data_IF_026469648170
#
_entry.id   IF_026469648170
#
_cell.length_a   1.000
_cell.length_b   1.000
_cell.length_c   1.000
_cell.angle_alpha   90.00
_cell.angle_beta   90.00
_cell.angle_gamma   90.00
#
_symmetry.space_group_name_H-M   'P 1'
#
loop_
_entity.id
_entity.type
_entity.pdbx_description
1 polymer ?
#
# COMPACT_ATOMS: atom_id res chain seq x y z
N UNK A 1 9.85 2.63 43.02
CA UNK A 1 8.55 2.10 42.61
C UNK A 1 8.08 3.40 42.19
N UNK A 2 7.56 3.95 40.99
CA UNK A 2 6.93 5.05 40.93
C UNK A 2 5.15 3.97 40.20
N UNK A 3 4.72 5.27 40.84
CA UNK A 3 3.27 4.54 40.74
C UNK A 3 2.60 5.03 39.20
N UNK A 4 2.59 4.43 38.51
CA UNK A 4 1.82 4.87 37.37
C UNK A 4 0.48 4.94 37.34
N UNK A 5 0.06 6.68 37.77
CA UNK A 5 -1.47 6.41 37.39
C UNK A 5 -2.43 6.28 36.04
N UNK A 6 -3.32 5.24 36.30
CA UNK A 6 -4.06 5.13 35.27
C UNK A 6 -4.89 6.35 35.22
N UNK A 7 -5.17 7.19 33.92
CA UNK A 7 -5.90 8.26 33.71
C UNK A 7 -7.33 7.64 33.04
N UNK A 8 -8.24 8.02 33.80
CA UNK A 8 -9.54 7.08 33.76
C UNK A 8 -10.49 7.91 32.80
N UNK A 9 -10.06 7.80 31.75
CA UNK A 9 -11.36 8.58 30.36
C UNK A 9 -12.61 8.20 30.52
N UNK A 10 -13.62 9.25 31.38
CA UNK A 10 -14.50 8.89 31.16
C UNK A 10 -15.58 8.67 29.83
N UNK A 11 -16.03 7.66 29.39
CA UNK A 11 -17.00 7.57 28.30
C UNK A 11 -17.74 8.49 27.61
N UNK A 12 -18.27 9.69 28.15
CA UNK A 12 -18.91 10.97 27.91
C UNK A 12 -18.04 11.92 26.99
N UNK A 13 -17.11 11.74 27.36
CA UNK A 13 -15.97 13.12 26.55
C UNK A 13 -15.50 12.71 24.90
N UNK A 14 -15.69 11.17 24.79
CA UNK A 14 -15.83 10.51 23.40
C UNK A 14 -16.63 10.58 22.13
N UNK A 15 -17.97 10.36 22.97
CA UNK A 15 -19.29 10.84 21.61
C UNK A 15 -19.59 11.69 21.61
N UNK A 16 -18.64 12.77 22.15
CA UNK A 16 -18.66 14.66 21.73
C UNK A 16 -17.82 15.07 20.96
N UNK A 17 -16.70 14.53 20.92
CA UNK A 17 -15.90 14.93 19.81
C UNK A 17 -15.58 13.80 18.58
N UNK A 18 -16.48 12.81 18.83
CA UNK A 18 -16.85 12.48 17.33
C UNK A 18 -17.78 12.69 16.27
N UNK A 19 -18.86 13.09 16.81
CA UNK A 19 -20.33 13.74 16.46
C UNK A 19 -19.49 15.52 15.71
N UNK A 20 -18.87 15.77 16.21
CA UNK A 20 -18.75 17.21 15.60
C UNK A 20 -17.61 16.74 14.01
N UNK A 21 -16.70 15.41 14.17
CA UNK A 21 -15.75 15.32 13.47
C UNK A 21 -16.51 14.28 11.90
N UNK A 22 -17.33 14.18 12.23
CA UNK A 22 -18.07 13.45 11.24
C UNK A 22 -19.14 14.14 10.73
N UNK A 23 -19.25 15.74 10.28
CA UNK A 23 -20.20 16.12 9.97
C UNK A 23 -20.04 16.23 8.16
N UNK A 24 -20.66 15.39 7.62
CA UNK A 24 -19.96 14.88 6.14
C UNK A 24 -20.45 16.16 5.32
N UNK A 25 -20.61 16.94 5.72
CA UNK A 25 -20.18 18.72 4.66
C UNK A 25 -18.82 18.60 5.07
N UNK A 26 -18.07 18.42 5.72
CA UNK A 26 -16.69 18.50 6.77
C UNK A 26 -15.58 17.45 5.57
N UNK A 27 -16.12 16.38 5.83
CA UNK A 27 -15.49 15.65 4.84
C UNK A 27 -15.62 15.71 3.05
N UNK A 28 -16.55 16.37 2.42
CA UNK A 28 -16.82 17.17 1.22
C UNK A 28 -15.64 18.21 1.09
N UNK A 29 -15.16 19.08 2.08
CA UNK A 29 -14.40 20.12 2.00
C UNK A 29 -13.06 19.91 2.61
N UNK A 30 -12.79 18.76 3.15
CA UNK A 30 -11.41 18.53 3.57
C UNK A 30 -10.80 17.39 2.72
N UNK A 31 -11.80 16.31 2.15
CA UNK A 31 -10.96 15.49 0.81
C UNK A 31 -11.42 16.59 -0.20
N UNK A 32 -9.90 16.92 -1.08
CA UNK A 32 -9.74 17.35 -1.96
C UNK A 32 -10.74 16.66 -3.21
N UNK A 33 -10.87 17.51 -3.51
CA UNK A 33 -12.38 16.94 -5.06
C UNK A 33 -12.45 15.68 -5.27
N UNK A 34 -12.95 15.26 -5.88
CA UNK A 34 -13.40 13.51 -6.52
C UNK A 34 -12.31 12.73 -7.05
N UNK A 35 -11.59 12.04 -6.69
CA UNK A 35 -10.11 11.09 -7.71
C UNK A 35 -10.32 11.58 -8.64
N UNK A 36 -9.27 11.89 -9.33
CA UNK A 36 -8.72 12.70 -10.64
C UNK A 36 -9.58 11.06 -11.24
N UNK A 37 -10.30 11.05 -12.05
CA UNK A 37 -10.99 10.05 -13.33
C UNK A 37 -12.36 10.02 -12.89
N UNK A 38 -13.04 10.25 -11.30
CA UNK A 38 -14.04 10.08 -11.23
C UNK A 38 -15.52 11.03 -11.52
N UNK A 39 -16.20 10.64 -12.52
CA UNK A 39 -17.02 11.36 -12.96
C UNK A 39 -17.90 11.67 -11.99
N UNK A 40 -18.88 12.75 -12.07
CA UNK A 40 -19.85 13.26 -10.80
C UNK A 40 -20.93 12.50 -10.87
N UNK A 41 -21.48 11.47 -11.58
CA UNK A 41 -22.03 10.09 -11.56
C UNK A 41 -21.54 9.57 -10.61
N UNK A 42 -20.37 9.09 -11.01
CA UNK A 42 -20.07 7.91 -10.03
C UNK A 42 -19.54 8.66 -8.64
N UNK A 43 -18.84 9.88 -8.12
CA UNK A 43 -19.27 10.65 -6.96
C UNK A 43 -20.34 10.48 -6.69
N UNK A 44 -21.53 10.80 -7.12
CA UNK A 44 -23.06 11.20 -6.61
C UNK A 44 -23.30 9.21 -5.89
N UNK A 45 -23.32 8.38 -6.92
CA UNK A 45 -23.41 7.15 -6.66
C UNK A 45 -22.47 6.78 -5.17
N UNK A 46 -21.29 6.95 -5.12
CA UNK A 46 -20.43 6.47 -3.92
C UNK A 46 -21.22 7.09 -2.86
N UNK A 47 -21.31 8.97 -2.78
CA UNK A 47 -22.04 8.84 -1.80
C UNK A 47 -23.67 8.59 -1.74
N UNK A 48 -24.24 8.14 -2.52
CA UNK A 48 -25.58 7.63 -2.37
C UNK A 48 -25.45 5.80 -1.78
N UNK A 49 -24.27 5.08 -2.39
CA UNK A 49 -23.72 4.53 -0.86
C UNK A 49 -23.67 4.66 0.49
N UNK A 50 -22.74 5.48 0.56
CA UNK A 50 -22.62 6.08 1.95
C UNK A 50 -24.03 6.06 2.45
N UNK A 51 -25.06 7.40 2.09
CA UNK A 51 -26.33 7.38 2.76
C UNK A 51 -26.74 6.47 2.97
N UNK A 52 -27.20 5.34 2.24
CA UNK A 52 -27.84 4.16 2.03
C UNK A 52 -27.73 3.18 3.08
N UNK A 53 -26.68 3.45 3.64
CA UNK A 53 -26.90 2.55 4.86
C UNK A 53 -25.78 1.46 4.42
N UNK A 54 -24.75 1.30 3.50
CA UNK A 54 -23.92 0.45 3.18
C UNK A 54 -23.02 -0.03 4.65
N UNK A 55 -22.89 0.89 5.27
CA UNK A 55 -21.76 1.18 6.61
C UNK A 55 -22.77 1.17 7.92
N UNK A 56 -23.92 1.09 8.32
CA UNK A 56 -24.90 1.20 9.31
C UNK A 56 -24.50 -0.24 9.71
N UNK A 57 -24.54 -1.03 9.83
CA UNK A 57 -24.11 -2.22 10.33
C UNK A 57 -23.21 -3.20 9.99
N UNK A 58 -21.94 -1.91 9.70
CA UNK A 58 -20.44 -2.46 9.54
C UNK A 58 -19.56 -2.19 11.34
N UNK A 59 -20.05 -2.77 12.25
CA UNK A 59 -19.37 -2.81 13.14
C UNK A 59 -17.63 -2.94 13.09
N UNK A 60 -17.26 -3.86 11.43
CA UNK A 60 -16.08 -4.26 11.57
C UNK A 60 -15.17 -2.86 11.07
N UNK A 61 -15.98 -1.85 10.48
CA UNK A 61 -15.15 -0.74 9.92
C UNK A 61 -14.64 -0.19 11.12
N UNK A 62 -15.93 -0.09 12.41
CA UNK A 62 -15.83 0.78 13.24
C UNK A 62 -14.39 0.20 14.46
N UNK A 63 -14.47 -0.91 14.53
CA UNK A 63 -13.01 -1.80 15.04
C UNK A 63 -11.91 -1.53 14.58
N UNK A 64 -12.00 -1.52 12.89
CA UNK A 64 -10.78 -1.54 12.14
C UNK A 64 -10.50 -0.13 12.43
N UNK A 65 -11.17 0.92 12.35
CA UNK A 65 -10.79 2.48 12.41
C UNK A 65 -10.21 2.43 14.01
N UNK A 66 -10.73 1.97 15.14
CA UNK A 66 -9.94 1.93 16.30
C UNK A 66 -9.02 1.07 16.20
N UNK A 67 -8.83 0.13 15.96
CA UNK A 67 -7.68 -0.78 15.53
C UNK A 67 -6.60 0.20 14.78
N UNK A 68 -7.10 1.04 14.01
CA UNK A 68 -6.06 1.97 13.22
C UNK A 68 -5.38 3.48 13.52
N UNK A 69 -6.58 3.85 14.85
CA UNK A 69 -6.11 4.78 16.02
C UNK A 69 -5.44 4.18 16.63
N UNK A 70 -5.73 3.11 17.62
CA UNK A 70 -4.96 2.48 18.43
C UNK A 70 -3.15 2.34 18.43
N UNK A 71 -2.67 1.52 17.07
CA UNK A 71 -1.85 1.42 16.31
C UNK A 71 -1.04 2.50 16.07
N UNK A 72 -1.31 3.97 15.48
CA UNK A 72 -0.94 5.14 15.85
C UNK A 72 -0.75 5.91 17.19
N UNK A 73 -1.89 5.67 18.10
CA UNK A 73 -1.39 6.13 19.21
C UNK A 73 -0.30 5.36 20.24
N UNK A 74 -0.01 3.91 19.87
CA UNK A 74 0.87 3.29 20.35
C UNK A 74 2.65 3.60 20.36
N UNK A 75 3.55 4.56 21.19
CA UNK A 75 5.08 4.31 20.36
C UNK A 75 5.62 4.16 21.40
N UNK A 76 5.63 2.92 21.82
CA UNK A 76 6.45 2.25 22.76
C UNK A 76 6.95 0.77 21.51
N UNK A 77 8.46 0.45 21.76
CA UNK A 77 9.66 1.42 22.03
C UNK A 77 9.69 2.09 20.79
N UNK A 78 9.16 2.83 19.57
CA UNK A 78 8.98 3.42 18.33
C UNK A 78 7.53 3.40 18.37
N UNK A 79 7.30 4.69 17.49
CA UNK A 79 5.90 5.03 16.53
C UNK A 79 5.80 3.97 15.71
N UNK A 80 4.19 3.75 16.00
CA UNK A 80 4.32 2.67 15.12
C UNK A 80 2.88 3.38 13.97
N UNK A 81 3.40 2.57 12.92
CA UNK A 81 2.61 2.56 11.57
C UNK A 81 1.24 2.06 11.26
N UNK A 82 0.04 1.98 10.22
CA UNK A 82 -0.68 0.99 10.42
C UNK A 82 -0.67 0.13 9.47
N UNK A 83 0.56 0.04 8.62
CA UNK A 83 1.15 -0.85 7.86
C UNK A 83 2.26 -1.96 8.40
N UNK A 84 2.65 -1.67 9.65
CA UNK A 84 3.61 -2.54 10.52
C UNK A 84 3.20 -4.18 10.27
N UNK A 85 2.29 -4.29 10.82
CA UNK A 85 2.00 -6.16 10.77
C UNK A 85 2.40 -6.73 9.29
N UNK A 86 1.88 -5.93 8.04
CA UNK A 86 2.17 -6.29 7.34
C UNK A 86 3.43 -7.07 6.71
N UNK A 87 4.17 -5.48 6.48
CA UNK A 87 5.31 -5.16 6.38
C UNK A 87 6.32 -6.07 7.28
N UNK A 88 5.84 -5.98 8.42
CA UNK A 88 7.07 -7.31 9.98
C UNK A 88 6.65 -8.46 9.07
N UNK A 89 5.57 -8.81 8.75
CA UNK A 89 5.42 -10.25 8.33
C UNK A 89 6.34 -10.49 7.38
N UNK A 90 6.45 -9.62 6.27
CA UNK A 90 6.99 -9.83 5.02
C UNK A 90 8.43 -9.47 5.15
N UNK A 91 8.71 -9.20 5.80
CA UNK A 91 10.54 -8.91 6.57
C UNK A 91 10.67 -10.28 7.38
N UNK A 92 9.78 -10.83 7.95
CA UNK A 92 10.23 -12.34 8.86
C UNK A 92 10.63 -13.31 7.69
N UNK A 93 9.13 -13.06 6.71
CA UNK A 93 9.35 -14.29 5.58
C UNK A 93 10.63 -14.17 4.63
N UNK A 94 11.20 -12.60 4.20
CA UNK A 94 12.03 -12.59 3.50
C UNK A 94 13.80 -13.29 4.52
N UNK A 95 13.56 -12.69 5.52
CA UNK A 95 14.84 -13.27 6.43
C UNK A 95 14.97 -14.53 6.39
N UNK A 96 13.54 -15.27 6.76
CA UNK A 96 13.56 -16.25 6.69
C UNK A 96 14.41 -17.24 4.98
N UNK A 97 13.82 -16.68 3.90
CA UNK A 97 14.31 -17.36 2.81
C UNK A 97 15.44 -17.25 2.76
N UNK A 98 16.12 -15.60 3.06
CA UNK A 98 17.59 -15.13 2.79
C UNK A 98 18.52 -16.55 3.48
N UNK A 99 18.05 -16.38 4.87
CA UNK A 99 18.69 -17.57 5.62
C UNK A 99 19.09 -19.15 4.97
N UNK A 100 18.18 -19.18 4.37
CA UNK A 100 17.74 -20.83 3.73
C UNK A 100 18.31 -20.74 2.05
N UNK A 101 18.87 -19.44 1.46
CA UNK A 101 19.15 -19.19 0.20
C UNK A 101 18.36 -19.47 -0.78
N UNK A 102 17.19 -19.35 -0.34
CA UNK A 102 16.02 -19.42 -0.90
C UNK A 102 15.11 -18.10 -1.50
N UNK A 103 15.21 -16.87 -1.68
CA UNK A 103 14.87 -16.28 -1.51
C UNK A 103 14.22 -15.79 -2.82
N UNK A 104 14.77 -16.09 -3.98
CA UNK A 104 14.25 -16.68 -5.48
C UNK A 104 12.53 -17.49 -5.52
N UNK A 105 12.69 -18.49 -4.63
CA UNK A 105 11.62 -19.24 -4.95
C UNK A 105 10.63 -18.51 -3.94
N UNK A 106 11.30 -17.63 -2.97
CA UNK A 106 9.91 -17.17 -2.25
C UNK A 106 9.17 -15.82 -2.99
N UNK A 107 10.25 -15.61 -4.06
CA UNK A 107 9.33 -14.45 -4.84
C UNK A 107 8.71 -14.99 -5.80
N UNK A 108 9.34 -16.51 -6.29
CA UNK A 108 8.29 -17.28 -7.91
C UNK A 108 6.87 -17.58 -7.04
N UNK A 109 6.98 -17.87 -5.58
CA UNK A 109 5.81 -18.33 -4.82
C UNK A 109 4.95 -17.28 -4.70
N UNK A 110 5.35 -15.84 -4.28
CA UNK A 110 4.37 -14.73 -4.01
C UNK A 110 3.88 -14.14 -5.78
N UNK A 111 4.64 -14.92 -6.97
CA UNK A 111 3.91 -14.09 -7.77
C UNK A 111 3.21 -15.56 -8.84
N UNK A 112 3.34 -16.52 -8.22
CA UNK A 112 2.66 -17.65 -8.41
C UNK A 112 1.03 -18.23 -7.35
N UNK A 113 1.39 -17.43 -6.42
CA UNK A 113 0.00 -17.42 -5.65
C UNK A 113 -0.76 -16.25 -6.13
N UNK A 114 -0.21 -15.19 -6.53
CA UNK A 114 -1.10 -14.08 -7.28
C UNK A 114 -1.43 -14.03 -8.73
N UNK A 115 -1.00 -15.61 -9.09
CA UNK A 115 -1.51 -15.70 -10.56
C UNK A 115 -3.39 -15.35 -10.73
N UNK A 116 -3.96 -15.66 -9.99
CA UNK A 116 -5.56 -15.48 -10.79
C UNK A 116 -5.69 -13.96 -10.87
N UNK A 117 -5.31 -13.11 -9.79
CA UNK A 117 -5.17 -11.80 -9.51
C UNK A 117 -4.55 -11.42 -10.79
N UNK A 118 -3.01 -11.65 -11.48
CA UNK A 118 -2.43 -11.22 -12.06
C UNK A 118 -2.82 -11.35 -13.54
N UNK A 119 -3.62 -12.46 -13.70
CA UNK A 119 -4.27 -12.98 -15.21
C UNK A 119 -5.20 -11.38 -14.83
N UNK A 120 -6.22 -11.73 -14.40
CA UNK A 120 -7.26 -10.42 -14.26
C UNK A 120 -6.68 -9.28 -14.36
N UNK A 121 -5.19 -8.55 -14.22
CA UNK A 121 -5.07 -7.69 -14.61
C UNK A 121 -4.43 -7.55 -15.89
N UNK A 122 -3.97 -8.47 -16.55
CA UNK A 122 -3.33 -8.44 -17.39
C UNK A 122 -4.35 -8.42 -18.30
N UNK A 123 -5.48 -8.76 -18.40
CA UNK A 123 -6.75 -8.48 -19.52
C UNK A 123 -7.47 -7.60 -19.38
N UNK A 124 -7.10 -6.64 -18.34
CA UNK A 124 -7.58 -5.29 -18.03
C UNK A 124 -6.59 -4.08 -18.99
N UNK A 125 -4.80 -4.99 -18.85
CA UNK A 125 -4.06 -3.68 -19.44
C UNK A 125 -3.91 -4.17 -20.87
N UNK A 126 -4.90 -5.45 -21.53
CA UNK A 126 -4.99 -5.74 -22.18
C UNK A 126 -6.00 -4.92 -23.62
N UNK A 127 -6.78 -4.44 -22.71
CA UNK A 127 -8.04 -3.52 -23.42
C UNK A 127 -8.03 -2.19 -22.79
N UNK A 128 -7.24 -1.72 -21.37
CA UNK A 128 -7.47 -0.09 -21.64
C UNK A 128 -5.91 0.28 -21.56
N UNK A 129 -4.89 -0.42 -21.48
CA UNK A 129 -3.44 -0.09 -21.84
C UNK A 129 -2.46 -0.11 -20.69
N UNK A 130 -1.30 0.42 -20.51
CA UNK A 130 -0.84 0.26 -19.78
C UNK A 130 -0.39 0.65 -18.46
N UNK A 131 -0.62 1.95 -18.94
CA UNK A 131 -1.32 2.56 -16.92
C UNK A 131 -2.58 1.92 -16.47
N UNK A 132 -3.41 1.56 -17.19
CA UNK A 132 -4.22 0.36 -15.79
C UNK A 132 -3.40 -0.89 -15.87
N UNK A 133 -2.38 -1.00 -15.90
CA UNK A 133 -1.61 -1.98 -14.85
C UNK A 133 -0.85 -1.41 -14.08
N UNK A 134 0.01 0.05 -14.25
CA UNK A 134 0.20 0.59 -12.99
C UNK A 134 -0.93 1.04 -11.90
N UNK A 135 -2.06 0.93 -12.62
CA UNK A 135 -3.02 1.53 -11.43
C UNK A 135 -3.46 0.39 -10.65
N UNK A 136 -3.51 -1.28 -11.35
CA UNK A 136 -4.22 -1.91 -10.84
C UNK A 136 -2.94 -1.91 -9.38
N UNK A 137 -1.60 -2.44 -9.97
CA UNK A 137 -0.73 -2.82 -8.88
C UNK A 137 -0.82 -1.47 -7.48
N UNK A 138 -0.93 -0.61 -7.73
CA UNK A 138 -0.56 0.49 -6.51
C UNK A 138 -1.57 0.97 -6.26
N UNK A 139 -3.01 0.84 -6.98
CA UNK A 139 -4.22 1.94 -6.26
C UNK A 139 -4.88 0.80 -6.44
N UNK A 140 -5.20 -0.25 -7.17
CA UNK A 140 -6.40 -1.13 -7.51
C UNK A 140 -6.44 -2.24 -6.42
N UNK A 141 -5.53 -2.29 -5.24
CA UNK A 141 -5.92 -3.52 -4.53
C UNK A 141 -5.49 -3.38 -3.09
N UNK A 142 -6.64 -4.30 -2.85
CA UNK A 142 -6.69 -3.56 -1.16
C UNK A 142 -4.74 -4.08 -0.26
N UNK A 143 -4.05 -4.85 -0.65
CA UNK A 143 -2.70 -5.05 -0.34
C UNK A 143 -1.93 -3.95 -0.43
N UNK A 144 -2.31 -3.03 -1.62
CA UNK A 144 -1.54 -1.43 -1.82
C UNK A 144 -1.99 -0.34 -1.05
N UNK A 145 -3.23 -0.35 -0.48
CA UNK A 145 -3.76 0.54 0.42
C UNK A 145 -3.33 0.09 1.75
N UNK A 146 -3.10 -1.18 2.00
CA UNK A 146 -2.54 -1.95 3.41
C UNK A 146 -0.94 -1.43 3.63
N UNK A 147 0.16 -1.23 2.06
CA UNK A 147 1.41 -0.95 2.30
C UNK A 147 1.56 0.00 2.37
N UNK A 148 1.02 0.51 1.58
CA UNK A 148 1.74 2.11 1.20
C UNK A 148 0.99 3.45 1.93
N UNK A 149 1.79 4.27 2.34
CA UNK A 149 0.66 5.15 3.35
C UNK A 149 0.34 6.45 2.53
N UNK A 150 1.47 6.55 1.45
CA UNK A 150 1.37 7.84 0.60
C UNK A 150 1.89 6.98 -1.23
N UNK A 151 0.98 7.19 -2.20
CA UNK A 151 1.62 7.08 -3.18
C UNK A 151 1.64 8.23 -4.70
N UNK A 152 2.32 8.46 -4.87
CA UNK A 152 2.68 10.20 -6.18
C UNK A 152 2.46 9.49 -7.20
N UNK A 153 0.86 9.80 -8.07
CA UNK A 153 0.96 9.38 -8.98
C UNK A 153 1.30 10.11 -10.23
N UNK A 154 1.99 9.56 -11.46
CA UNK A 154 2.10 10.51 -12.56
C UNK A 154 1.90 9.43 -13.47
N UNK A 155 1.84 9.97 -14.77
CA UNK A 155 1.31 9.34 -15.99
C UNK A 155 2.54 8.19 -16.25
N UNK A 156 2.62 7.26 -16.10
CA UNK A 156 3.70 6.17 -16.52
C UNK A 156 4.46 6.00 -15.09
N UNK A 157 4.06 6.26 -13.93
CA UNK A 157 5.07 6.11 -12.87
C UNK A 157 4.71 6.03 -11.55
N UNK A 158 4.50 5.34 -10.67
CA UNK A 158 4.64 5.43 -9.23
C UNK A 158 5.50 5.67 -8.17
N UNK A 159 5.35 6.70 -7.35
CA UNK A 159 6.54 7.43 -6.31
C UNK A 159 6.18 6.74 -5.04
N UNK A 160 6.80 6.42 -4.07
CA UNK A 160 6.47 6.23 -2.74
C UNK A 160 7.26 6.14 -1.83
N UNK A 161 7.25 6.61 -0.96
CA UNK A 161 8.25 6.10 0.73
C UNK A 161 8.43 4.73 0.67
N UNK A 162 9.41 4.01 0.52
CA UNK A 162 9.35 2.92 1.74
C UNK A 162 9.18 2.07 2.15
N UNK A 163 8.36 1.26 2.42
CA UNK A 163 7.37 0.70 3.49
C UNK A 163 8.02 -0.23 4.50
N UNK A 164 9.10 -0.06 3.84
CA UNK A 164 9.90 -1.36 4.67
C UNK A 164 11.27 -0.16 6.14
N UNK A 165 11.74 0.51 5.32
CA UNK A 165 12.73 0.84 5.82
C UNK A 165 12.77 1.51 7.00
N UNK A 166 12.11 2.40 7.48
CA UNK A 166 11.95 2.87 8.92
C UNK A 166 11.38 1.79 9.95
N UNK A 167 10.88 0.38 9.49
CA UNK A 167 10.35 -0.47 10.23
C UNK A 167 11.50 -1.01 10.49
N UNK A 168 12.33 -1.63 9.64
CA UNK A 168 14.14 -2.39 9.44
C UNK A 168 14.70 -1.95 10.27
N UNK A 169 14.86 -0.47 10.19
CA UNK A 169 15.83 0.47 10.41
C UNK A 169 15.22 0.68 12.34
N UNK A 170 14.27 0.88 13.20
CA UNK A 170 13.68 0.50 14.23
C UNK A 170 13.63 -1.00 14.60
N UNK A 171 13.13 -1.71 14.06
CA UNK A 171 13.76 -3.29 14.60
C UNK A 171 14.74 -3.92 14.86
N UNK A 172 15.79 -3.18 13.86
CA UNK A 172 16.77 -3.26 14.27
C UNK A 172 17.44 -3.10 15.80
N UNK A 173 17.11 -1.39 15.58
CA UNK A 173 17.60 -0.90 16.77
C UNK A 173 16.94 -1.11 17.88
N UNK A 174 15.94 -1.25 18.27
CA UNK A 174 15.31 -1.43 19.21
C UNK A 174 14.89 -3.19 20.01
N UNK A 175 14.31 -3.99 18.77
CA UNK A 175 14.04 -5.13 18.84
C UNK A 175 15.12 -6.14 18.23
N UNK A 176 16.15 -5.84 18.42
CA UNK A 176 17.31 -6.07 17.48
C UNK A 176 17.18 -7.97 16.70
N UNK A 177 16.13 -7.73 15.60
CA UNK A 177 15.39 -8.50 14.71
C UNK A 177 15.75 -8.99 13.61
N UNK A 178 16.40 -8.06 12.51
CA UNK A 178 16.65 -8.40 11.51
C UNK A 178 18.07 -8.59 10.97
N UNK A 179 18.84 -9.36 10.02
CA UNK A 179 20.01 -9.43 10.21
C UNK A 179 20.36 -8.48 8.54
N UNK A 180 19.64 -8.86 7.76
CA UNK A 180 19.22 -8.08 6.54
C UNK A 180 19.13 -6.66 6.36
N UNK A 181 19.48 -6.23 5.51
CA UNK A 181 19.64 -4.12 5.70
C UNK A 181 18.17 -4.08 4.32
N UNK A 182 18.36 -2.80 4.12
CA UNK A 182 17.28 -2.51 3.21
C UNK A 182 17.48 -2.99 1.54
N UNK A 183 18.97 -2.84 1.01
CA UNK A 183 19.29 -3.42 -0.22
C UNK A 183 18.91 -4.59 -0.22
N UNK A 184 19.22 -5.76 1.02
CA UNK A 184 18.92 -7.39 0.86
C UNK A 184 17.16 -6.91 0.76
N UNK A 185 16.11 -6.33 0.90
CA UNK A 185 14.93 -6.45 0.94
C UNK A 185 14.97 -5.51 -0.64
N UNK A 186 15.55 -4.50 -0.82
CA UNK A 186 15.34 -4.30 -2.57
C UNK A 186 15.45 -4.78 -3.73
N UNK A 187 17.31 -5.56 -3.38
CA UNK A 187 17.46 -6.58 -4.40
C UNK A 187 16.80 -7.65 -4.50
N UNK A 188 16.64 -8.16 -3.84
CA UNK A 188 16.10 -9.75 -3.33
C UNK A 188 14.64 -10.17 -3.17
N UNK A 189 14.26 -9.06 -2.77
CA UNK A 189 12.58 -9.38 -3.17
C UNK A 189 11.86 -7.91 -3.72
N UNK A 190 11.81 -6.49 -3.60
CA UNK A 190 10.96 -6.04 -4.23
C UNK A 190 11.33 -5.55 -5.54
N UNK A 191 12.42 -5.15 -6.13
CA UNK A 191 12.96 -5.54 -7.51
C UNK A 191 12.31 -6.37 -8.22
N UNK A 192 13.13 -7.81 -7.93
CA UNK A 192 12.45 -9.08 -8.48
C UNK A 192 10.87 -9.10 -8.44
N UNK A 193 9.68 -8.70 -7.45
CA UNK A 193 8.47 -8.88 -7.34
C UNK A 193 7.85 -8.12 -8.45
N UNK A 194 8.43 -6.66 -8.17
CA UNK A 194 7.47 -5.42 -9.31
C UNK A 194 8.17 -5.85 -11.00
N UNK A 195 9.07 -6.41 -11.24
CA UNK A 195 9.48 -6.56 -12.20
C UNK A 195 9.05 -8.02 -12.56
N UNK A 196 8.51 -9.05 -11.71
CA UNK A 196 7.94 -10.12 -12.15
C UNK A 196 6.20 -10.23 -12.45
N UNK A 197 5.71 -9.20 -11.59
CA UNK A 197 4.27 -8.76 -12.12
C UNK A 197 4.16 -7.62 -12.90
N UNK A 198 5.20 -7.03 -13.12
CA UNK A 198 5.06 -6.79 -14.69
C UNK A 198 5.01 -7.35 -15.71
N UNK A 199 5.65 -8.24 -15.88
CA UNK A 199 6.30 -9.27 -16.93
C UNK A 199 4.66 -10.61 -17.39
N UNK A 200 4.21 -10.41 -15.59
CA UNK A 200 2.76 -11.59 -15.99
C UNK A 200 2.01 -10.52 -16.33
N UNK A 201 1.70 -9.34 -16.23
CA UNK A 201 0.17 -8.50 -16.84
C UNK A 201 0.80 -7.86 -17.97
N UNK A 202 1.79 -8.23 -18.34
CA UNK A 202 2.27 -7.58 -19.87
C UNK A 202 2.82 -6.25 -20.08
N UNK A 203 3.60 -5.43 -18.98
CA UNK A 203 4.38 -4.66 -19.12
C UNK A 203 5.44 -4.44 -18.60
N UNK A 204 6.49 -3.74 -19.29
CA UNK A 204 7.52 -3.31 -18.78
C UNK A 204 7.92 -2.38 -17.82
N UNK A 205 8.68 -2.85 -16.40
CA UNK A 205 8.97 -1.84 -15.78
C UNK A 205 10.06 -1.39 -15.57
N UNK A 206 10.34 -0.30 -15.27
CA UNK A 206 11.81 0.17 -14.51
C UNK A 206 11.74 -0.12 -12.95
N UNK A 207 12.60 -0.18 -12.00
CA UNK A 207 12.27 -0.41 -10.85
C UNK A 207 13.55 0.71 -10.30
N UNK A 208 13.18 2.13 -9.50
CA UNK A 208 14.20 2.31 -8.90
C UNK A 208 14.41 2.12 -7.26
N UNK A 209 14.42 1.53 -6.70
CA UNK A 209 14.51 1.24 -5.27
C UNK A 209 15.36 2.03 -4.33
N UNK A 210 14.93 2.97 -3.16
CA UNK A 210 15.68 3.26 -2.12
C UNK A 210 14.67 4.27 -1.02
N UNK A 211 15.44 4.87 -0.49
CA UNK A 211 14.21 5.48 0.80
C UNK A 211 12.66 6.04 -0.17
N UNK A 212 12.86 6.58 -1.20
CA UNK A 212 12.02 6.97 -1.98
C UNK A 212 12.16 5.75 -2.98
N UNK A 213 11.04 5.24 -3.46
CA UNK A 213 10.76 4.15 -4.81
C UNK A 213 10.38 4.47 -5.56
N UNK A 214 10.57 4.49 -6.91
CA UNK A 214 9.49 4.60 -8.17
C UNK A 214 9.40 3.64 -8.80
N UNK A 215 8.50 2.96 -9.60
CA UNK A 215 8.30 2.76 -10.87
C UNK A 215 7.79 2.75 -11.81
N UNK A 216 8.25 2.48 -13.25
CA UNK A 216 7.47 3.34 -13.63
C UNK A 216 7.49 2.41 -15.36
N UNK A 217 6.47 2.73 -16.24
CA UNK A 217 6.57 1.75 -17.54
C UNK A 217 8.58 2.43 -18.02
N UNK A 218 8.92 1.29 -18.82
CA UNK A 218 9.60 1.72 -19.89
C UNK A 218 9.64 2.34 -20.72
N UNK A 219 10.06 3.20 -21.07
CA UNK A 219 9.69 3.94 -22.46
C UNK A 219 9.93 3.14 -23.76
N UNK A 220 8.90 2.69 -24.64
CA UNK A 220 8.72 2.16 -25.61
C UNK A 220 10.13 2.61 -26.82
N UNK A 221 11.04 2.27 -26.99
CA UNK A 221 11.93 2.30 -28.20
C UNK A 221 11.13 2.43 -29.38
N UNK A 222 10.39 3.67 -29.40
CA UNK A 222 10.06 3.59 -31.00
C UNK A 222 11.01 2.88 -31.92
N UNK A 223 10.07 1.75 -32.34
CA UNK A 223 10.71 1.16 -33.54
C UNK A 223 10.99 2.16 -34.90
N UNK A 224 12.46 2.59 -35.21
CA UNK A 224 12.40 3.10 -36.37
C UNK A 224 11.37 2.78 -37.31
N UNK A 225 10.25 3.82 -37.91
CA UNK A 225 9.40 3.51 -39.45
C UNK A 225 10.56 2.99 -40.12
N UNK A 226 10.12 1.98 -40.98
CA UNK A 226 11.05 1.61 -41.63
C UNK A 226 10.86 2.38 -42.93
N UNK A 227 11.89 2.95 -43.43
CA UNK A 227 11.91 4.14 -44.50
C UNK A 227 11.10 3.05 -45.68
N UNK A 228 10.14 3.46 -46.48
CA UNK A 228 9.87 2.49 -47.47
C UNK A 228 10.75 3.55 -48.59
N UNK A 229 11.54 2.06 -49.32
CA UNK A 229 12.75 2.61 -50.26
C UNK A 229 11.43 2.33 -51.69
#
# INVERSE_FOLDING_TARGET
MQKVTRRVFTKQSLLFSFAAAVGIPAIAAAAGGPPAGMSAAGASAMLDKLKNNAFANRNDLSDAIKSLYMTYDTTSPYPHKFNEVLTKQQLRSLQFYINSGAEKDYVAHCLTTADPLLKRIKSIVEKSGEEQGLYNMFEGTSTSYQLFEHIDVAPGSRTFPCPYKELLENCKKYLLTFKMDLNDVCTKFCTPLWTGIGEQIGISLTVQPGDICTVALKAQEKKPEGGAA
#
